data_IF_117771842182
#
_entry.id   IF_117771842182
#
_cell.length_a   1.000
_cell.length_b   1.000
_cell.length_c   1.000
_cell.angle_alpha   90.00
_cell.angle_beta   90.00
_cell.angle_gamma   90.00
#
_symmetry.space_group_name_H-M   'P 1'
#
loop_
_entity.id
_entity.type
_entity.pdbx_description
1 polymer ?
#
# COMPACT_ATOMS: atom_id res chain seq x y z
N UNK A 1 31.78 28.37 -33.65
CA UNK A 1 32.24 28.28 -32.35
C UNK A 1 30.83 28.03 -31.27
N UNK A 2 30.62 27.50 -30.42
CA UNK A 2 29.64 26.92 -29.96
C UNK A 2 30.27 26.83 -28.50
N UNK A 3 29.85 27.96 -27.55
CA UNK A 3 29.91 27.81 -25.85
C UNK A 3 28.63 27.58 -25.28
N UNK A 4 28.69 26.67 -24.86
CA UNK A 4 27.51 26.13 -23.82
C UNK A 4 28.15 25.99 -22.69
N UNK A 5 27.62 27.41 -21.80
CA UNK A 5 27.99 28.08 -20.36
C UNK A 5 26.72 26.83 -19.73
N UNK A 6 27.15 26.06 -19.01
CA UNK A 6 26.73 25.30 -18.20
C UNK A 6 26.65 26.09 -16.64
N UNK A 7 25.23 26.33 -16.37
CA UNK A 7 24.83 27.40 -15.46
C UNK A 7 25.24 25.90 -14.31
N UNK A 8 26.27 25.89 -13.36
CA UNK A 8 26.68 25.66 -12.06
C UNK A 8 25.76 26.23 -10.96
N UNK A 9 24.55 25.42 -10.80
CA UNK A 9 23.75 25.97 -9.59
C UNK A 9 23.93 25.53 -8.35
N UNK A 10 24.81 26.07 -7.61
CA UNK A 10 25.74 26.09 -6.29
C UNK A 10 24.31 25.96 -5.24
N UNK A 11 24.01 25.42 -4.70
CA UNK A 11 22.82 25.27 -4.18
C UNK A 11 24.02 25.23 -2.75
N UNK A 12 23.24 26.46 -2.00
CA UNK A 12 23.55 27.34 -1.19
C UNK A 12 23.39 26.28 0.26
N UNK A 13 23.95 26.04 1.18
CA UNK A 13 24.30 24.99 2.13
C UNK A 13 22.98 25.98 3.29
N UNK A 14 22.31 24.79 3.68
CA UNK A 14 20.88 25.15 4.50
C UNK A 14 21.23 24.00 6.09
N UNK A 15 20.64 24.20 7.09
CA UNK A 15 20.98 23.22 8.38
C UNK A 15 19.24 22.62 8.45
N UNK A 16 19.58 21.38 8.49
CA UNK A 16 18.69 20.54 8.50
C UNK A 16 18.13 20.67 9.92
N UNK A 17 16.57 21.11 10.26
CA UNK A 17 15.77 21.11 11.27
C UNK A 17 15.85 20.01 11.92
N UNK A 18 15.61 18.57 11.76
CA UNK A 18 15.73 17.09 12.18
C UNK A 18 17.04 16.27 12.63
N UNK A 19 18.16 17.15 12.07
CA UNK A 19 18.92 16.63 12.70
C UNK A 19 20.65 17.57 12.63
N UNK A 20 20.42 18.87 12.92
CA UNK A 20 20.35 19.86 12.88
C UNK A 20 22.18 19.90 12.74
N UNK A 21 22.26 19.51 11.23
CA UNK A 21 23.81 19.25 10.18
C UNK A 21 23.57 20.43 9.34
N UNK A 22 24.78 20.99 9.54
CA UNK A 22 24.60 22.48 7.68
C UNK A 22 24.98 21.19 6.93
N UNK A 23 24.00 21.20 5.75
CA UNK A 23 24.16 20.09 4.87
C UNK A 23 24.23 21.28 3.54
N UNK A 24 25.85 20.26 2.42
CA UNK A 24 25.63 21.24 1.26
C UNK A 24 25.30 20.22 0.20
N UNK A 25 25.08 20.89 -1.02
CA UNK A 25 24.89 20.61 -2.59
C UNK A 25 23.59 19.58 -2.65
N UNK A 26 22.85 19.47 -1.10
CA UNK A 26 21.50 18.52 -1.43
C UNK A 26 20.32 19.91 -1.29
N UNK A 27 19.01 19.55 -1.72
CA UNK A 27 18.35 20.31 -1.68
C UNK A 27 17.47 19.88 -0.01
N UNK A 28 17.03 21.21 0.52
CA UNK A 28 16.57 20.37 1.83
C UNK A 28 15.12 19.87 1.82
N UNK A 29 14.13 19.44 0.55
CA UNK A 29 13.64 18.18 0.80
C UNK A 29 13.96 17.02 0.11
N UNK A 30 15.39 17.10 -0.70
CA UNK A 30 16.32 15.83 -1.02
C UNK A 30 16.28 15.31 0.72
N UNK A 31 17.05 16.24 1.38
CA UNK A 31 17.68 16.26 2.62
C UNK A 31 16.35 15.26 3.39
N UNK A 32 15.33 15.82 4.28
CA UNK A 32 14.31 15.67 5.10
C UNK A 32 13.51 14.27 4.53
N UNK A 33 13.77 13.76 3.07
CA UNK A 33 13.61 12.42 2.45
C UNK A 33 14.03 11.41 2.82
N UNK A 34 15.88 11.34 3.42
CA UNK A 34 16.56 10.40 3.58
C UNK A 34 17.00 10.62 5.50
N UNK A 35 16.50 11.63 5.70
CA UNK A 35 17.52 12.48 7.27
C UNK A 35 16.48 11.15 7.76
N UNK A 36 18.04 10.82 8.86
CA UNK A 36 17.62 9.53 9.88
C UNK A 36 17.26 9.94 10.84
N UNK A 37 16.76 10.96 11.21
CA UNK A 37 16.27 11.97 12.52
C UNK A 37 15.11 12.39 12.29
N UNK A 38 14.27 11.99 11.03
CA UNK A 38 13.12 12.55 10.83
C UNK A 38 12.20 11.31 11.38
N UNK A 39 11.31 11.53 12.22
CA UNK A 39 10.11 10.46 13.02
C UNK A 39 9.29 10.04 11.60
N UNK A 40 9.06 8.91 11.79
CA UNK A 40 8.60 7.68 10.98
C UNK A 40 7.33 7.51 11.51
N UNK A 41 5.84 6.93 10.79
CA UNK A 41 5.40 6.31 11.92
C UNK A 41 5.33 4.60 11.39
N UNK A 42 5.41 4.10 12.28
CA UNK A 42 5.67 2.40 12.59
C UNK A 42 4.48 1.52 11.44
N UNK A 43 5.61 0.66 11.03
CA UNK A 43 4.65 0.11 10.05
C UNK A 43 4.04 -1.24 10.12
N UNK A 44 4.00 -1.25 11.47
CA UNK A 44 2.95 -2.22 11.94
C UNK A 44 1.95 -1.26 12.83
N UNK A 45 1.71 0.08 12.49
CA UNK A 45 0.65 0.81 13.14
C UNK A 45 0.31 0.86 14.82
N UNK A 46 1.64 0.66 15.34
CA UNK A 46 1.38 0.45 16.76
C UNK A 46 1.69 1.90 17.55
N UNK A 47 0.61 3.11 16.44
CA UNK A 47 0.63 4.23 17.08
C UNK A 47 2.68 5.45 17.43
N UNK A 48 3.12 4.53 17.67
CA UNK A 48 4.20 5.60 17.88
C UNK A 48 5.40 5.75 16.32
N UNK A 49 5.49 7.08 16.23
CA UNK A 49 7.08 7.56 15.45
C UNK A 49 7.96 7.46 15.97
N UNK A 50 9.21 7.22 14.97
CA UNK A 50 10.28 6.39 16.02
C UNK A 50 11.50 6.95 14.62
N UNK A 51 12.37 7.67 14.73
CA UNK A 51 13.53 8.31 13.64
C UNK A 51 13.92 7.15 12.80
N UNK A 52 13.81 7.45 11.77
CA UNK A 52 14.26 6.63 10.84
C UNK A 52 15.02 6.05 11.39
N UNK A 53 16.65 6.15 11.29
CA UNK A 53 18.08 5.62 11.64
C UNK A 53 17.49 4.24 12.99
N UNK A 54 16.19 4.46 13.51
CA UNK A 54 16.08 3.81 15.11
C UNK A 54 14.99 3.08 14.48
N UNK A 55 13.77 2.92 13.49
CA UNK A 55 12.46 2.18 13.04
C UNK A 55 13.59 0.64 12.97
N UNK A 56 14.35 0.31 12.78
CA UNK A 56 14.81 -1.46 12.12
C UNK A 56 14.70 -1.92 13.64
N UNK A 57 15.36 -1.48 15.16
CA UNK A 57 15.56 -1.76 16.53
C UNK A 57 14.10 -1.52 16.85
N UNK A 58 12.60 -0.46 16.68
CA UNK A 58 11.95 -0.40 16.80
C UNK A 58 10.88 -1.81 16.30
N UNK A 59 11.51 -2.30 15.03
CA UNK A 59 10.35 -3.42 14.51
C UNK A 59 10.40 -4.78 15.12
N UNK A 60 11.93 -4.78 15.80
CA UNK A 60 11.90 -6.07 16.43
C UNK A 60 11.79 -5.94 18.08
N UNK A 61 10.91 -4.76 18.32
CA UNK A 61 10.68 -4.72 19.63
C UNK A 61 8.96 -4.02 19.95
N UNK A 62 8.70 -4.14 18.61
CA UNK A 62 7.29 -3.89 18.28
C UNK A 62 6.37 -4.09 19.43
N UNK A 63 5.22 -3.58 19.62
CA UNK A 63 4.34 -3.85 20.23
C UNK A 63 2.92 -4.78 19.82
N UNK A 64 2.83 -4.41 18.30
CA UNK A 64 2.51 -4.65 17.17
C UNK A 64 3.49 -5.85 15.99
N UNK A 65 4.35 -6.08 16.44
CA UNK A 65 4.76 -7.55 15.50
C UNK A 65 4.88 -7.97 14.92
N UNK A 66 3.07 -8.58 15.94
CA UNK A 66 2.71 -10.46 15.55
C UNK A 66 1.36 -10.05 14.70
N UNK A 67 1.37 -8.55 14.52
CA UNK A 67 -0.47 -8.40 13.72
C UNK A 67 -0.06 -8.47 11.93
N UNK A 68 1.21 -8.45 11.50
CA UNK A 68 1.28 -8.46 10.25
C UNK A 68 2.22 -9.58 9.53
N UNK A 69 2.59 -10.75 10.39
CA UNK A 69 2.75 -12.02 9.96
C UNK A 69 1.47 -13.05 10.12
N UNK A 70 1.02 -13.24 8.98
CA UNK A 70 0.22 -14.07 8.96
C UNK A 70 0.54 -15.62 9.71
N UNK A 71 0.26 -16.25 10.98
CA UNK A 71 0.00 -16.95 11.86
C UNK A 71 0.16 -18.61 10.87
N UNK A 72 -0.22 -18.60 9.75
CA UNK A 72 -0.91 -19.74 9.26
C UNK A 72 -0.12 -20.52 8.54
N UNK A 73 1.06 -20.44 8.45
CA UNK A 73 2.59 -21.07 7.72
C UNK A 73 3.01 -21.76 8.89
N UNK A 74 3.29 -21.93 9.91
CA UNK A 74 3.77 -22.55 10.89
C UNK A 74 2.99 -23.46 11.73
N UNK A 75 1.75 -23.99 11.34
CA UNK A 75 1.30 -24.82 12.28
C UNK A 75 0.36 -26.05 11.57
N UNK A 76 1.06 -25.83 9.88
CA UNK A 76 0.91 -26.99 8.98
C UNK A 76 1.57 -27.97 9.21
N UNK A 77 3.00 -28.05 9.94
CA UNK A 77 3.93 -28.99 9.46
C UNK A 77 4.05 -29.75 10.68
N UNK A 78 3.23 -30.05 11.51
CA UNK A 78 3.22 -31.10 12.57
C UNK A 78 1.31 -31.80 12.17
N UNK A 79 1.98 -32.56 11.50
CA UNK A 79 1.08 -33.58 11.15
C UNK A 79 1.83 -35.04 10.59
N UNK A 80 2.08 -35.57 11.32
CA UNK A 80 2.80 -36.94 11.29
C UNK A 80 1.88 -37.93 11.20
N UNK A 81 1.90 -38.88 9.96
CA UNK A 81 1.02 -40.34 10.32
C UNK A 81 1.59 -41.27 11.26
N UNK A 82 0.64 -41.23 12.49
CA UNK A 82 1.24 -42.79 13.22
C UNK A 82 0.16 -43.35 12.81
N UNK A 83 0.76 -44.81 11.98
CA UNK A 83 0.50 -46.07 11.49
C UNK A 83 0.51 -46.82 12.31
N UNK A 84 -0.21 -48.03 12.82
CA UNK A 84 -0.32 -49.00 13.53
C UNK A 84 -0.59 -49.32 14.73
N UNK A 85 -1.42 -49.76 15.40
CA UNK A 85 -1.37 -51.41 15.35
C UNK A 85 -2.68 -52.25 15.40
N UNK A 86 -2.55 -53.32 14.63
CA UNK A 86 -3.89 -54.50 14.82
C UNK A 86 -3.73 -55.35 16.32
N UNK A 87 -5.19 -54.81 16.81
CA UNK A 87 -5.95 -56.52 17.34
C UNK A 87 -6.94 -55.66 18.99
N UNK A 88 -7.97 -56.05 18.49
CA UNK A 88 -8.44 -56.91 19.99
C UNK A 88 -9.52 -54.97 20.88
N UNK A 89 -10.99 -55.26 20.07
CA UNK A 89 -12.01 -55.37 21.12
C UNK A 89 -12.31 -54.81 22.15
N UNK A 90 -11.55 -53.84 22.57
CA UNK A 90 -11.86 -52.83 23.67
C UNK A 90 -11.25 -51.59 23.83
N UNK A 91 -10.75 -50.60 22.97
CA UNK A 91 -10.43 -49.42 22.66
C UNK A 91 -11.33 -48.35 22.12
N UNK A 92 -12.49 -48.58 21.39
CA UNK A 92 -13.44 -47.89 21.32
C UNK A 92 -14.74 -46.71 21.84
N UNK A 93 -14.34 -47.39 23.36
CA UNK A 93 -14.97 -45.93 23.83
C UNK A 93 -14.20 -45.22 24.62
N UNK A 94 -13.07 -45.85 24.89
CA UNK A 94 -12.65 -44.77 25.32
C UNK A 94 -11.63 -43.56 24.22
N UNK A 95 -11.40 -44.25 23.08
CA UNK A 95 -11.07 -43.09 22.07
C UNK A 95 -12.38 -42.30 21.91
N UNK A 96 -13.56 -42.73 21.46
CA UNK A 96 -14.73 -41.57 21.48
C UNK A 96 -14.74 -40.68 22.77
N UNK A 97 -14.58 -41.08 24.01
CA UNK A 97 -14.31 -40.13 25.16
C UNK A 97 -13.42 -39.41 24.50
N UNK A 98 -12.33 -39.59 24.10
CA UNK A 98 -11.08 -39.10 24.62
C UNK A 98 -11.53 -37.78 23.40
N UNK A 99 -12.15 -38.32 22.28
CA UNK A 99 -12.74 -37.53 20.95
C UNK A 99 -13.73 -36.49 21.40
N UNK A 100 -14.56 -36.80 22.24
CA UNK A 100 -15.63 -35.95 22.76
C UNK A 100 -14.82 -34.69 23.58
N UNK A 101 -14.13 -35.60 24.21
CA UNK A 101 -13.23 -34.43 25.31
C UNK A 101 -12.72 -33.53 24.15
N UNK A 102 -11.96 -33.98 23.48
CA UNK A 102 -11.51 -32.57 22.61
C UNK A 102 -12.22 -32.26 21.36
N UNK A 103 -13.16 -32.49 21.01
CA UNK A 103 -14.56 -31.75 20.37
C UNK A 103 -14.83 -30.76 21.34
N UNK A 104 -15.15 -31.18 22.39
CA UNK A 104 -15.91 -30.55 23.58
C UNK A 104 -14.77 -28.96 23.98
N UNK A 105 -13.75 -29.22 24.30
CA UNK A 105 -12.09 -28.20 24.23
C UNK A 105 -11.95 -27.01 22.89
N UNK A 106 -12.30 -27.97 21.38
CA UNK A 106 -12.51 -27.27 19.94
C UNK A 106 -13.60 -25.99 19.87
N UNK A 107 -14.68 -27.17 20.42
CA UNK A 107 -15.71 -25.85 20.57
C UNK A 107 -15.87 -25.02 21.72
N UNK A 108 -15.12 -24.97 22.85
CA UNK A 108 -15.46 -23.91 23.67
C UNK A 108 -14.25 -22.62 23.28
N UNK A 109 -13.19 -23.39 22.65
CA UNK A 109 -12.48 -22.52 22.21
C UNK A 109 -12.79 -21.60 20.82
N UNK A 110 -13.43 -22.20 19.72
CA UNK A 110 -14.25 -21.66 19.14
C UNK A 110 -15.51 -20.61 19.83
N UNK A 111 -16.57 -21.02 20.35
CA UNK A 111 -17.06 -20.13 21.28
C UNK A 111 -16.43 -19.14 21.94
N UNK A 112 -15.32 -18.67 22.47
CA UNK A 112 -14.35 -17.82 23.10
C UNK A 112 -14.10 -16.43 21.94
N UNK A 113 -13.67 -17.66 20.37
CA UNK A 113 -13.01 -16.78 18.79
C UNK A 113 -15.08 -15.98 18.69
N UNK A 114 -15.76 -16.67 18.70
CA UNK A 114 -17.11 -16.08 18.26
C UNK A 114 -17.63 -14.88 19.45
N UNK A 115 -17.35 -15.07 20.65
CA UNK A 115 -17.28 -13.75 21.48
C UNK A 115 -16.82 -13.04 21.35
N UNK A 116 -14.94 -13.16 21.14
CA UNK A 116 -14.02 -11.86 20.55
C UNK A 116 -14.54 -11.56 19.48
N UNK A 117 -15.21 -12.19 18.33
CA UNK A 117 -15.36 -12.06 16.93
C UNK A 117 -16.34 -10.90 17.31
N UNK A 118 -17.57 -10.90 17.60
CA UNK A 118 -19.19 -10.44 17.97
C UNK A 118 -18.42 -8.90 18.85
N UNK A 119 -17.25 -8.88 19.59
CA UNK A 119 -16.87 -7.54 20.45
C UNK A 119 -16.08 -6.82 19.47
N UNK A 120 -15.25 -7.80 18.40
CA UNK A 120 -14.88 -6.97 17.16
C UNK A 120 -16.01 -5.97 16.13
N UNK A 121 -16.70 -6.87 16.19
CA UNK A 121 -18.40 -6.55 15.09
C UNK A 121 -18.76 -5.34 15.61
N UNK A 122 -19.35 -5.35 16.85
CA UNK A 122 -19.97 -4.15 17.78
C UNK A 122 -18.87 -2.58 17.29
N UNK A 123 -17.53 -2.69 17.28
CA UNK A 123 -16.69 -1.82 16.89
C UNK A 123 -16.91 -1.35 15.27
N UNK A 124 -16.98 -2.48 14.33
CA UNK A 124 -17.20 -2.14 12.97
C UNK A 124 -18.22 -1.60 11.83
N UNK A 125 -19.40 -1.31 13.10
CA UNK A 125 -20.46 -0.75 12.41
C UNK A 125 -20.94 0.93 12.40
N UNK A 126 -20.06 1.52 12.92
CA UNK A 126 -19.73 3.25 13.33
C UNK A 126 -18.58 3.78 12.36
N UNK A 127 -19.25 4.17 10.79
CA UNK A 127 -18.25 4.64 10.30
C UNK A 127 -18.41 6.02 10.59
N UNK A 128 -17.70 6.81 11.48
CA UNK A 128 -17.73 8.06 12.00
C UNK A 128 -18.35 8.87 11.10
N UNK A 129 -18.95 9.93 11.54
CA UNK A 129 -20.19 10.54 10.15
C UNK A 129 -18.96 11.74 9.99
N UNK A 130 -17.65 11.75 10.36
CA UNK A 130 -16.79 12.64 10.02
C UNK A 130 -16.42 12.01 8.43
N UNK A 131 -15.46 10.71 9.03
CA UNK A 131 -15.20 9.56 7.84
C UNK A 131 -15.97 9.41 6.62
N UNK A 132 -17.12 9.33 6.79
CA UNK A 132 -18.69 9.44 5.64
C UNK A 132 -18.42 10.41 4.75
N UNK A 133 -18.90 11.92 5.26
CA UNK A 133 -18.43 12.77 5.06
C UNK A 133 -17.17 13.47 4.37
N UNK A 134 -15.86 13.00 4.86
CA UNK A 134 -15.16 13.08 3.87
C UNK A 134 -14.08 12.04 2.92
N UNK A 135 -15.47 11.37 2.99
CA UNK A 135 -15.32 10.45 1.66
C UNK A 135 -16.26 10.06 0.74
N UNK A 136 -17.21 10.88 0.93
CA UNK A 136 -18.01 11.91 -0.02
C UNK A 136 -17.46 12.95 -0.40
N UNK A 137 -16.40 13.99 -0.23
CA UNK A 137 -16.13 15.24 -0.78
C UNK A 137 -14.59 14.30 -1.76
N UNK A 138 -14.26 13.44 -0.67
CA UNK A 138 -12.93 12.58 -1.68
C UNK A 138 -13.14 12.63 -3.62
N UNK A 139 -14.69 11.61 -3.06
CA UNK A 139 -15.46 10.89 -4.29
C UNK A 139 -15.62 12.39 -5.05
N UNK A 140 -16.75 13.10 -4.53
CA UNK A 140 -16.36 14.63 -5.28
C UNK A 140 -15.86 15.16 -6.12
N UNK A 141 -14.33 15.28 -5.52
CA UNK A 141 -13.32 15.91 -6.27
C UNK A 141 -12.25 14.74 -6.86
N UNK A 142 -12.67 13.48 -7.08
CA UNK A 142 -12.49 12.79 -8.23
C UNK A 142 -13.09 12.61 -9.23
N UNK A 143 -14.68 12.91 -9.34
CA UNK A 143 -15.51 13.25 -10.39
C UNK A 143 -14.80 14.63 -11.00
N UNK A 144 -15.16 15.55 -10.24
CA UNK A 144 -14.17 16.55 -10.59
C UNK A 144 -12.95 16.75 -11.76
N UNK A 145 -12.17 15.61 -11.40
CA UNK A 145 -10.73 15.47 -11.81
C UNK A 145 -11.30 14.67 -12.73
N UNK A 146 -12.09 13.73 -12.92
CA UNK A 146 -12.34 13.00 -13.81
C UNK A 146 -12.78 13.97 -15.10
N UNK A 147 -13.40 14.75 -15.29
CA UNK A 147 -14.53 15.62 -16.01
C UNK A 147 -12.83 16.27 -17.16
N UNK A 148 -12.00 16.98 -15.65
CA UNK A 148 -10.81 17.61 -16.56
C UNK A 148 -9.92 17.43 -17.19
N UNK A 149 -9.81 15.85 -16.86
CA UNK A 149 -9.21 14.58 -17.83
C UNK A 149 -9.48 14.26 -18.97
N UNK A 150 -10.92 14.09 -18.73
CA UNK A 150 -12.06 14.07 -20.34
C UNK A 150 -11.88 14.87 -21.38
N UNK A 151 -12.32 16.45 -20.64
CA UNK A 151 -11.77 17.46 -21.12
C UNK A 151 -10.74 17.57 -22.37
N UNK A 152 -9.51 17.16 -21.39
CA UNK A 152 -8.41 17.32 -21.85
C UNK A 152 -7.91 16.44 -23.48
N UNK A 153 -8.70 15.18 -22.75
CA UNK A 153 -8.64 14.03 -24.10
C UNK A 153 -9.35 14.54 -24.96
N UNK A 154 -10.39 14.71 -24.57
CA UNK A 154 -11.22 15.36 -26.16
C UNK A 154 -10.75 16.15 -26.78
N UNK A 155 -9.99 17.40 -26.05
CA UNK A 155 -9.39 18.52 -26.87
C UNK A 155 -7.96 17.74 -27.64
N UNK A 156 -7.09 16.84 -26.90
CA UNK A 156 -5.91 15.93 -28.18
C UNK A 156 -6.61 15.69 -29.14
N UNK A 157 -7.94 14.42 -29.08
CA UNK A 157 -8.53 14.03 -29.95
C UNK A 157 -8.71 15.07 -30.91
N UNK A 158 -9.39 16.25 -31.00
CA UNK A 158 -10.00 16.80 -31.77
C UNK A 158 -8.30 17.44 -32.75
N UNK A 159 -7.46 17.85 -31.91
CA UNK A 159 -5.79 18.37 -31.89
C UNK A 159 -5.64 17.62 -33.44
N UNK A 160 -5.66 16.08 -32.97
CA UNK A 160 -4.95 15.19 -33.73
C UNK A 160 -6.12 15.23 -34.96
N UNK A 161 -7.03 14.89 -34.85
CA UNK A 161 -7.72 14.97 -36.03
C UNK A 161 -7.75 16.82 -36.94
N UNK A 162 -7.84 17.36 -36.66
CA UNK A 162 -6.88 18.60 -37.37
C UNK A 162 -6.04 18.02 -38.31
N UNK A 163 -4.67 18.02 -37.51
CA UNK A 163 -3.73 17.31 -37.66
C UNK A 163 -3.55 16.76 -38.88
N UNK A 164 -4.72 15.48 -39.14
CA UNK A 164 -4.74 14.40 -40.21
C UNK A 164 -5.27 15.24 -40.72
N UNK A 165 -6.17 16.08 -40.90
CA UNK A 165 -7.00 16.67 -42.02
C UNK A 165 -5.81 17.59 -43.09
N UNK A 166 -5.35 18.59 -42.21
CA UNK A 166 -4.17 19.71 -42.61
C UNK A 166 -3.04 18.85 -43.04
N UNK A 167 -2.59 17.51 -42.98
CA UNK A 167 -1.50 16.75 -43.27
C UNK A 167 -2.42 16.36 -44.97
N UNK A 168 -3.77 15.86 -45.27
CA UNK A 168 -4.47 15.20 -46.44
C UNK A 168 -4.71 16.40 -47.17
N UNK A 169 -4.80 17.82 -46.63
CA UNK A 169 -4.93 18.99 -47.85
C UNK A 169 -3.84 19.27 -48.19
N UNK A 170 -2.68 19.13 -47.31
CA UNK A 170 -1.05 19.26 -47.89
C UNK A 170 -0.74 18.32 -48.97
N UNK A 171 -1.21 17.06 -48.86
CA UNK A 171 -0.68 16.25 -49.69
C UNK A 171 -2.10 16.41 -51.33
N UNK A 172 -3.23 16.44 -51.06
CA UNK A 172 -3.36 17.27 -52.41
C UNK A 172 -3.02 18.24 -52.76
N UNK A 173 -3.07 19.38 -52.21
CA UNK A 173 -2.29 20.19 -52.93
C UNK A 173 -0.90 20.33 -53.88
N UNK A 174 -0.45 19.33 -52.92
CA UNK A 174 1.14 18.71 -53.47
C UNK A 174 1.01 18.12 -54.54
N UNK A 175 -0.20 16.75 -54.58
CA UNK A 175 0.04 16.35 -55.96
C UNK A 175 -0.44 16.91 -56.95
N UNK A 176 -1.34 18.50 -56.79
CA UNK A 176 -1.41 19.22 -57.91
C UNK A 176 -0.88 19.90 -58.24
N UNK A 177 0.29 20.52 -57.38
CA UNK A 177 1.20 20.74 -58.20
C UNK A 177 2.16 19.99 -59.10
N UNK A 178 2.47 18.63 -58.76
CA UNK A 178 3.10 17.92 -59.66
C UNK A 178 2.72 17.50 -60.93
N UNK A 179 1.47 17.19 -60.91
CA UNK A 179 0.47 17.38 -62.24
C UNK A 179 0.60 18.18 -63.56
N UNK A 180 1.02 19.55 -63.49
CA UNK A 180 1.10 20.94 -63.99
C UNK A 180 2.76 20.33 -64.42
N UNK A 181 3.75 19.53 -64.30
CA UNK A 181 5.09 19.56 -65.26
C UNK A 181 4.86 18.06 -65.79
#
# INVERSE_FOLDING_TARGET
MSSNVGVVYNKTPFVCYFCNKEIHGETELGHTAVCGSVLVPCMNKCGVYTPRSELANHNTKCPNIRKTSNPLSFQLQQLDPVLKDSNGTLSSRNNMVSEVRSLQNRCSVLEQYLSKLSTFNKNKTFIDSKELERLILQSKHLEEWKDIVNLKLENVKQQLIQQELSKSEAQENWKSYVNIF
#
